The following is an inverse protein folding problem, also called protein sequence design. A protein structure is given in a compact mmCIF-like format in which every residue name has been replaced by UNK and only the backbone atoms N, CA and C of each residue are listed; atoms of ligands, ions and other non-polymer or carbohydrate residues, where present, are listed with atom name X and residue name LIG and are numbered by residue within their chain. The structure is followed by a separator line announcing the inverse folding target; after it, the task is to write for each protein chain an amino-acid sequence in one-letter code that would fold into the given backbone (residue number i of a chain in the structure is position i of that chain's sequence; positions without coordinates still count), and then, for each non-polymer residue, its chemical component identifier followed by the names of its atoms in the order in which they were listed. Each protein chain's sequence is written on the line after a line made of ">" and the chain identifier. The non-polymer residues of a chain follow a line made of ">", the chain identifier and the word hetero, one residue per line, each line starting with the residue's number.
data_IF_018542574050
#
_entry.id   IF_018542574050
#
_cell.length_a   1.000
_cell.length_b   1.000
_cell.length_c   1.000
_cell.angle_alpha   90.00
_cell.angle_beta   90.00
_cell.angle_gamma   90.00
#
_symmetry.space_group_name_H-M   'P 1'
#
loop_
_entity.id
_entity.type
_entity.pdbx_description
1 polymer ?
#
# COMPACT_ATOMS: atom_id res chain seq x y z
N UNK A 1 -14.54 24.24 -2.70
CA UNK A 1 -13.46 24.11 -1.79
C UNK A 1 -13.54 24.94 -0.02
N UNK A 2 -13.11 24.31 0.86
CA UNK A 2 -12.77 25.44 2.18
C UNK A 2 -11.81 25.85 1.86
N UNK A 3 -11.27 26.84 2.98
CA UNK A 3 -10.59 27.97 3.05
C UNK A 3 -9.80 27.37 4.57
N UNK A 4 -9.13 26.79 4.77
CA UNK A 4 -8.10 26.92 5.98
C UNK A 4 -7.15 27.28 6.02
N UNK A 5 -6.31 28.09 6.71
CA UNK A 5 -5.46 28.53 7.56
C UNK A 5 -4.54 27.06 8.06
N UNK A 6 -3.27 26.56 7.57
CA UNK A 6 -2.48 25.50 7.85
C UNK A 6 -0.56 26.23 7.45
N UNK A 7 -0.15 26.05 8.95
CA UNK A 7 1.04 25.72 8.64
C UNK A 7 1.82 24.54 8.23
N UNK A 8 2.66 25.13 7.13
CA UNK A 8 3.21 24.13 6.02
C UNK A 8 4.71 24.12 6.40
N UNK A 9 5.42 22.48 6.65
CA UNK A 9 6.76 22.32 6.05
C UNK A 9 6.85 22.95 4.57
N UNK A 10 7.86 24.06 4.42
CA UNK A 10 8.60 24.38 3.28
C UNK A 10 9.50 23.65 2.63
N UNK A 11 9.94 22.85 3.15
CA UNK A 11 11.24 21.99 2.47
C UNK A 11 10.02 20.48 1.94
N UNK A 12 9.63 19.83 2.79
CA UNK A 12 8.64 18.94 2.19
C UNK A 12 7.74 19.51 1.50
N UNK A 13 7.03 20.36 1.05
CA UNK A 13 6.06 21.24 -0.05
C UNK A 13 7.04 21.24 -1.10
N UNK A 14 8.45 21.92 -0.93
CA UNK A 14 9.25 21.14 -1.96
C UNK A 14 9.71 20.42 -2.85
N UNK A 15 9.60 19.32 -2.00
CA UNK A 15 10.00 18.01 -2.28
C UNK A 15 8.19 17.10 -2.97
N UNK A 16 7.26 17.52 -2.13
CA UNK A 16 6.28 17.30 -3.04
C UNK A 16 6.38 18.15 -4.19
N UNK A 17 6.25 19.08 -4.57
CA UNK A 17 6.11 19.86 -5.67
C UNK A 17 7.11 19.17 -7.12
N UNK A 18 8.34 19.10 -7.08
CA UNK A 18 9.38 17.93 -7.32
C UNK A 18 8.98 16.57 -7.94
N UNK A 19 8.36 16.12 -6.83
CA UNK A 19 7.49 14.55 -7.15
C UNK A 19 6.54 14.68 -7.86
N UNK A 20 5.60 15.74 -7.69
CA UNK A 20 4.43 15.55 -8.33
C UNK A 20 4.05 16.60 -9.54
N UNK A 21 5.08 17.08 -9.79
CA UNK A 21 5.29 18.46 -11.31
C UNK A 21 4.64 19.44 -10.51
N UNK A 22 4.23 19.61 -9.80
CA UNK A 22 3.04 21.17 -9.50
C UNK A 22 3.80 22.05 -9.12
N UNK A 23 3.21 23.33 -9.65
CA UNK A 23 3.15 24.86 -9.89
C UNK A 23 2.96 25.33 -8.40
N UNK A 24 2.17 25.15 -7.83
CA UNK A 24 0.78 25.95 -6.96
C UNK A 24 1.20 24.90 -5.55
N UNK A 25 0.93 25.58 -4.41
CA UNK A 25 0.98 24.74 -3.37
C UNK A 25 -0.17 24.14 -3.43
N UNK A 26 -1.39 24.74 -2.98
CA UNK A 26 -2.54 24.13 -3.53
C UNK A 26 -2.44 22.69 -4.24
N UNK A 27 -2.23 23.40 -5.63
CA UNK A 27 -2.27 21.75 -6.26
C UNK A 27 -1.69 20.67 -5.75
N UNK A 28 -0.50 20.88 -5.39
CA UNK A 28 0.68 20.08 -4.57
C UNK A 28 -0.40 19.45 -3.37
N UNK A 29 -0.65 20.42 -2.25
CA UNK A 29 -1.43 19.72 -1.66
C UNK A 29 -3.11 19.03 -2.06
N UNK A 30 -3.70 19.53 -2.73
CA UNK A 30 -4.89 18.51 -3.24
C UNK A 30 -4.53 17.65 -3.75
N UNK A 31 -3.18 17.20 -4.62
CA UNK A 31 -3.01 15.72 -5.32
C UNK A 31 -2.57 15.59 -4.17
N UNK A 32 -1.58 15.58 -3.50
CA UNK A 32 -1.08 14.48 -2.06
C UNK A 32 -2.20 14.36 -1.44
N UNK A 33 -3.49 15.06 -0.79
CA UNK A 33 -4.58 14.39 -0.34
C UNK A 33 -5.51 13.40 -0.89
N UNK A 34 -5.47 13.67 -2.29
CA UNK A 34 -5.86 12.68 -3.59
C UNK A 34 -5.16 11.34 -3.64
N UNK A 35 -4.21 11.03 -3.54
CA UNK A 35 -2.93 9.88 -3.85
C UNK A 35 -3.58 9.32 -2.80
N UNK A 36 -2.87 9.74 -1.29
CA UNK A 36 -3.07 9.06 0.24
C UNK A 36 -4.66 8.36 0.09
N UNK A 37 -5.36 9.07 -0.38
CA UNK A 37 -6.75 8.75 -0.03
C UNK A 37 -6.77 7.34 -1.13
N UNK A 38 -6.16 7.54 -2.41
CA UNK A 38 -6.66 6.21 -3.64
C UNK A 38 -5.63 5.32 -3.06
N UNK A 39 -4.39 5.25 -2.23
CA UNK A 39 -3.60 4.53 -1.77
C UNK A 39 -4.17 4.02 -0.42
N UNK A 40 -4.81 4.62 0.67
CA UNK A 40 -5.78 3.54 1.18
C UNK A 40 -6.84 3.11 1.04
N UNK A 41 -7.19 3.57 0.10
CA UNK A 41 -8.96 2.48 -0.92
C UNK A 41 -8.39 1.23 -1.04
N UNK A 42 -6.79 1.20 -1.91
CA UNK A 42 -6.69 0.30 -2.19
C UNK A 42 -5.67 -0.73 -1.74
N UNK A 43 -5.38 0.06 -0.50
CA UNK A 43 -4.82 -1.02 0.79
C UNK A 43 -6.27 -1.85 1.41
N UNK A 44 -7.44 -1.05 1.64
CA UNK A 44 -8.87 -2.12 2.09
C UNK A 44 -8.83 -2.91 1.12
N UNK A 45 -9.22 -2.25 0.42
CA UNK A 45 -9.70 -3.38 -1.04
C UNK A 45 -9.07 -4.45 -1.09
N UNK A 46 -7.32 -4.19 -0.30
CA UNK A 46 -6.78 -5.51 -0.40
C UNK A 46 -6.96 -6.52 0.49
N UNK A 47 -7.18 -5.55 1.77
CA UNK A 47 -7.49 -6.71 3.09
C UNK A 47 -8.89 -7.26 3.01
N UNK A 48 -10.01 -6.55 2.12
CA UNK A 48 -11.40 -6.66 2.10
C UNK A 48 -11.01 -8.14 0.84
N UNK A 49 -10.61 -8.26 0.09
CA UNK A 49 -10.34 -8.95 -1.22
C UNK A 49 -9.53 -10.81 -0.52
N UNK A 50 -8.45 -10.57 0.16
CA UNK A 50 -8.07 -11.65 1.59
C UNK A 50 -8.83 -11.81 1.98
N UNK A 51 -9.56 -10.93 2.95
CA UNK A 51 -10.62 -11.39 4.14
C UNK A 51 -12.08 -12.29 3.01
N UNK A 52 -12.28 -12.40 2.16
CA UNK A 52 -12.99 -12.80 1.29
C UNK A 52 -12.37 -14.60 0.58
N UNK A 53 -11.34 -14.05 0.32
CA UNK A 53 -10.53 -15.07 -0.42
C UNK A 53 -10.65 -16.51 0.89
N UNK A 54 -9.93 -16.23 1.94
CA UNK A 54 -10.37 -16.88 3.37
C UNK A 54 -10.92 -17.36 3.99
N UNK A 55 -12.20 -16.59 3.35
CA UNK A 55 -13.99 -16.99 4.13
C UNK A 55 -14.21 -18.25 2.42
N UNK A 56 -14.24 -17.58 1.37
CA UNK A 56 -14.75 -18.70 0.25
C UNK A 56 -13.78 -19.96 0.06
N UNK A 57 -12.47 -19.93 0.31
CA UNK A 57 -11.40 -20.82 -0.17
C UNK A 57 -10.78 -21.09 0.92
N UNK A 58 -10.20 -22.17 1.15
CA UNK A 58 -9.53 -23.40 2.00
C UNK A 58 -8.12 -22.46 1.78
N UNK A 59 -7.29 -21.28 1.88
CA UNK A 59 -6.24 -21.05 1.44
C UNK A 59 -4.85 -21.78 1.94
N UNK A 60 -5.59 -22.24 3.01
CA UNK A 60 -4.20 -23.15 4.01
C UNK A 60 -4.06 -24.69 2.99
N UNK A 61 -4.84 -24.66 2.45
CA UNK A 61 -4.80 -26.04 1.51
C UNK A 61 -4.10 -25.81 -0.05
N UNK A 62 -4.65 -24.66 -0.39
CA UNK A 62 -4.12 -23.97 -1.98
C UNK A 62 -2.70 -23.73 -1.75
N UNK A 63 -2.39 -23.41 -0.27
CA UNK A 63 -0.81 -22.71 -0.05
C UNK A 63 -0.01 -23.79 0.43
N UNK A 64 -0.49 -24.84 0.69
CA UNK A 64 0.07 -26.00 0.71
C UNK A 64 0.87 -26.51 -0.56
N UNK A 65 2.44 -26.21 -0.55
CA UNK A 65 3.12 -26.42 -1.48
C UNK A 65 3.66 -27.58 -1.89
N UNK A 66 4.00 -28.41 -0.33
CA UNK A 66 4.43 -29.77 -0.40
C UNK A 66 3.99 -30.51 -1.21
N UNK A 67 2.50 -30.73 -1.18
CA UNK A 67 1.99 -31.57 -2.34
C UNK A 67 2.67 -31.66 -4.00
N UNK A 68 2.79 -30.49 -4.16
CA UNK A 68 3.26 -30.55 -5.67
C UNK A 68 4.44 -29.85 -5.78
N UNK A 69 5.25 -29.30 -4.99
CA UNK A 69 6.94 -28.96 -5.23
C UNK A 69 7.35 -29.76 -3.84
N UNK A 70 7.78 -31.19 -4.17
CA UNK A 70 8.64 -32.44 -2.95
C UNK A 70 10.48 -31.53 -3.18
N UNK A 71 10.43 -30.57 -2.15
CA UNK A 71 11.73 -30.11 -2.21
C UNK A 71 11.71 -28.66 -1.42
N UNK A 72 10.70 -27.89 -1.24
CA UNK A 72 10.90 -27.26 -1.13
C UNK A 72 10.84 -26.44 0.46
N UNK A 73 10.44 -27.43 1.48
CA UNK A 73 10.59 -27.35 2.96
C UNK A 73 11.79 -27.77 3.38
N UNK A 74 12.29 -27.97 2.93
CA UNK A 74 14.24 -28.02 3.13
C UNK A 74 14.81 -27.06 3.46
N UNK A 75 14.56 -25.97 2.84
CA UNK A 75 15.27 -24.25 2.01
C UNK A 75 14.34 -23.61 3.37
N UNK A 76 13.51 -23.58 3.45
CA UNK A 76 12.59 -22.37 4.35
C UNK A 76 13.33 -22.52 5.94
N UNK A 77 13.61 -23.86 6.42
CA UNK A 77 14.38 -23.19 8.41
C UNK A 77 15.76 -23.09 8.24
N UNK A 78 16.43 -22.83 7.62
CA UNK A 78 17.73 -21.78 7.16
C UNK A 78 18.21 -20.92 6.76
N UNK A 79 17.09 -19.71 7.14
CA UNK A 79 17.45 -18.17 7.30
C UNK A 79 16.82 -17.35 8.07
N UNK A 80 16.73 -18.61 9.63
CA UNK A 80 17.10 -18.22 10.98
C UNK A 80 17.96 -18.53 11.56
N UNK A 81 18.93 -18.02 11.14
CA UNK A 81 20.83 -18.32 11.79
C UNK A 81 21.05 -16.75 12.16
#
# INVERSE_FOLDING_TARGET
>A
MGKTLIELDEQALAAAQRAFGTKTKKDTVNRALREVSDRVKRHEARLTAEGMAAEALDLDVLLDKSRYRPGSAAADGDRAA
#
